data_IF_533424839884
#
_entry.id   IF_533424839884
#
_cell.length_a   1.000
_cell.length_b   1.000
_cell.length_c   1.000
_cell.angle_alpha   90.00
_cell.angle_beta   90.00
_cell.angle_gamma   90.00
#
_symmetry.space_group_name_H-M   'P 1'
#
loop_
_entity.id
_entity.type
_entity.pdbx_description
1 polymer ?
#
# COMPACT_ATOMS: atom_id res chain seq x y z
N UNK A 1 -29.24 -17.99 17.68
CA UNK A 1 -28.70 -17.59 18.51
C UNK A 1 -26.86 -17.66 17.78
N UNK A 2 -26.28 -19.09 17.36
CA UNK A 2 -24.92 -19.29 17.17
C UNK A 2 -24.52 -18.32 16.12
N UNK A 3 -25.77 -17.54 15.27
CA UNK A 3 -24.86 -16.87 14.33
C UNK A 3 -24.52 -15.59 14.54
N UNK A 4 -26.07 -14.74 15.56
CA UNK A 4 -25.48 -14.04 16.37
C UNK A 4 -24.19 -13.65 17.38
N UNK A 5 -24.07 -15.03 17.99
CA UNK A 5 -22.74 -15.37 18.73
C UNK A 5 -21.36 -15.19 17.84
N UNK A 6 -21.04 -15.65 16.36
CA UNK A 6 -20.49 -15.91 15.51
C UNK A 6 -19.91 -14.40 15.05
N UNK A 7 -21.19 -13.64 14.81
CA UNK A 7 -20.61 -12.05 14.28
C UNK A 7 -20.33 -11.31 15.22
N UNK A 8 -20.62 -11.50 16.03
CA UNK A 8 -20.35 -10.33 17.77
C UNK A 8 -18.81 -11.05 17.54
N UNK A 9 -18.60 -12.02 17.76
CA UNK A 9 -17.03 -12.65 17.61
C UNK A 9 -15.89 -11.78 17.19
N UNK A 10 -16.71 -12.35 15.08
CA UNK A 10 -16.11 -11.16 14.48
C UNK A 10 -16.07 -10.05 14.69
N UNK A 11 -16.76 -9.41 15.06
CA UNK A 11 -17.02 -7.85 14.67
C UNK A 11 -15.69 -7.49 15.83
N UNK A 12 -15.54 -7.87 17.22
CA UNK A 12 -15.10 -8.30 18.64
C UNK A 12 -14.01 -8.00 18.13
N UNK A 13 -12.94 -9.49 17.18
CA UNK A 13 -11.99 -9.52 16.36
C UNK A 13 -11.51 -8.51 15.46
N UNK A 14 -12.25 -7.99 14.49
CA UNK A 14 -12.17 -6.92 13.51
C UNK A 14 -11.79 -5.58 14.50
N UNK A 15 -12.56 -5.18 15.09
CA UNK A 15 -12.44 -3.74 16.02
C UNK A 15 -11.12 -3.76 17.01
N UNK A 16 -10.78 -5.08 17.38
CA UNK A 16 -9.33 -5.01 18.01
C UNK A 16 -8.40 -4.84 17.00
N UNK A 17 -8.10 -5.35 16.19
CA UNK A 17 -7.24 -5.34 15.07
C UNK A 17 -7.40 -4.07 14.34
N UNK A 18 -8.26 -3.47 13.88
CA UNK A 18 -8.30 -2.21 13.70
C UNK A 18 -7.80 -1.46 14.79
N UNK A 19 -8.01 -1.28 15.73
CA UNK A 19 -7.62 -0.74 16.97
C UNK A 19 -6.13 -0.91 17.23
N UNK A 20 -5.78 -2.29 17.11
CA UNK A 20 -4.05 -2.14 16.94
C UNK A 20 -3.54 -1.49 15.74
N UNK A 21 -4.18 -1.98 14.76
CA UNK A 21 -3.67 -1.25 13.22
C UNK A 21 -3.40 0.36 13.29
N UNK A 22 -4.59 1.45 13.96
CA UNK A 22 -4.97 2.63 14.23
C UNK A 22 -3.85 2.44 15.55
N UNK A 23 -3.86 2.36 16.41
CA UNK A 23 -3.00 2.92 17.32
C UNK A 23 -1.24 2.70 17.21
N UNK A 24 -0.99 1.70 17.08
CA UNK A 24 0.49 1.13 16.73
C UNK A 24 1.28 1.96 15.06
N UNK A 25 0.64 1.86 14.35
CA UNK A 25 1.00 2.14 12.77
C UNK A 25 0.52 3.57 12.56
N UNK A 26 -0.78 4.10 12.43
CA UNK A 26 -1.42 5.28 11.92
C UNK A 26 -1.00 6.59 12.71
N UNK A 27 -0.96 6.55 14.17
CA UNK A 27 -0.68 7.24 14.41
C UNK A 27 0.86 8.22 14.34
N UNK A 28 1.79 6.78 14.20
CA UNK A 28 3.32 7.09 13.69
C UNK A 28 3.14 7.64 12.39
N UNK A 29 2.54 7.09 11.73
CA UNK A 29 2.18 7.49 10.40
C UNK A 29 2.13 9.09 9.84
N UNK A 30 0.81 9.36 11.18
CA UNK A 30 0.25 11.02 10.84
C UNK A 30 1.55 11.86 11.15
N UNK A 31 1.98 11.55 12.72
CA UNK A 31 3.22 12.13 12.92
C UNK A 31 3.91 12.39 12.14
N UNK A 32 4.48 11.81 10.98
CA UNK A 32 5.75 11.62 10.28
C UNK A 32 5.16 12.71 8.68
N UNK A 33 4.09 13.01 8.72
CA UNK A 33 3.29 13.56 7.44
C UNK A 33 4.15 15.13 6.99
N UNK A 34 3.99 15.86 8.14
CA UNK A 34 4.54 17.44 8.30
C UNK A 34 6.35 17.25 7.67
N UNK A 35 7.05 16.55 8.24
CA UNK A 35 8.05 16.17 8.13
C UNK A 35 8.57 15.17 6.76
N UNK A 36 7.18 14.74 5.98
CA UNK A 36 7.80 14.05 4.80
C UNK A 36 7.05 15.03 3.78
N UNK A 37 6.20 15.94 4.31
CA UNK A 37 5.55 17.09 3.14
C UNK A 37 6.91 17.93 2.78
N UNK A 38 8.22 18.21 3.80
CA UNK A 38 9.09 19.32 3.59
C UNK A 38 10.00 19.08 2.46
N UNK A 39 10.29 17.40 2.34
CA UNK A 39 10.98 16.64 1.37
C UNK A 39 11.30 16.83 0.26
N UNK A 40 12.20 16.89 -0.82
CA UNK A 40 11.90 16.89 -1.63
C UNK A 40 11.90 15.60 -2.35
N UNK A 41 11.93 15.15 -3.81
CA UNK A 41 12.08 14.17 -4.85
C UNK A 41 12.84 13.08 -4.18
N UNK A 42 14.19 14.01 -4.17
CA UNK A 42 15.87 13.11 -4.52
C UNK A 42 15.38 12.38 -2.76
N UNK A 43 14.93 13.51 -2.08
CA UNK A 43 15.04 12.91 -0.37
C UNK A 43 14.40 11.64 0.01
N UNK A 44 12.93 11.80 -0.84
CA UNK A 44 11.99 10.91 -0.85
C UNK A 44 12.93 9.64 -1.43
N UNK A 45 13.23 9.45 -2.61
CA UNK A 45 13.41 8.55 -3.54
C UNK A 45 15.04 7.88 -2.78
N UNK A 46 15.74 8.57 -2.00
CA UNK A 46 17.02 8.09 -0.85
C UNK A 46 16.29 7.50 0.12
N UNK A 47 15.14 7.55 0.73
CA UNK A 47 14.91 7.18 1.75
C UNK A 47 14.31 5.74 1.49
N UNK A 48 13.63 5.71 0.57
CA UNK A 48 12.83 4.52 -0.16
C UNK A 48 14.12 3.81 -0.61
N UNK A 49 14.69 4.05 -1.54
CA UNK A 49 16.05 3.02 -1.93
C UNK A 49 16.83 2.45 -0.56
N UNK A 50 16.77 3.15 0.87
CA UNK A 50 17.75 2.81 2.03
C UNK A 50 16.94 2.01 2.81
N UNK A 51 15.78 2.05 2.89
CA UNK A 51 14.80 1.33 3.57
C UNK A 51 15.24 -0.10 2.40
N UNK A 52 14.90 -0.07 1.31
CA UNK A 52 14.97 -1.22 -0.07
C UNK A 52 16.32 -2.02 -0.15
N UNK A 53 17.32 -0.91 -0.07
CA UNK A 53 18.68 -1.86 0.42
C UNK A 53 18.48 -2.83 1.57
N UNK A 54 18.56 -1.84 3.03
CA UNK A 54 18.53 -2.63 3.90
C UNK A 54 17.86 -4.12 4.10
N UNK A 55 17.06 -4.23 3.19
CA UNK A 55 16.24 -5.32 3.44
C UNK A 55 16.22 -6.30 2.01
N UNK A 56 17.33 -5.99 1.58
CA UNK A 56 18.09 -6.58 0.70
C UNK A 56 19.39 -7.74 0.91
N UNK A 57 19.74 -7.34 1.92
CA UNK A 57 21.01 -7.54 2.52
C UNK A 57 20.59 -8.78 4.25
N UNK A 58 18.87 -8.86 4.47
CA UNK A 58 18.73 -9.24 5.45
C UNK A 58 17.97 -10.44 5.07
N UNK A 59 17.87 -11.30 5.21
CA UNK A 59 16.97 -12.90 5.27
C UNK A 59 15.56 -12.64 5.75
N UNK A 60 15.32 -11.06 6.21
CA UNK A 60 14.30 -10.94 7.12
C UNK A 60 13.03 -10.59 6.32
N UNK A 61 12.25 -11.07 6.05
CA UNK A 61 11.29 -10.93 4.83
C UNK A 61 9.98 -9.63 5.48
N UNK A 62 10.09 -9.05 6.23
CA UNK A 62 9.49 -8.02 7.19
C UNK A 62 10.38 -6.98 6.98
N UNK A 63 9.25 -5.87 6.84
CA UNK A 63 9.79 -4.27 7.22
C UNK A 63 9.96 -4.01 9.08
N UNK A 64 10.64 -3.89 9.23
CA UNK A 64 10.86 -2.58 10.85
C UNK A 64 9.63 -2.21 10.73
N UNK A 65 8.83 -1.87 11.85
CA UNK A 65 7.92 -0.82 12.43
C UNK A 65 8.10 0.54 11.76
N UNK A 66 9.33 1.11 11.90
CA UNK A 66 9.85 2.55 12.10
C UNK A 66 9.56 2.75 10.14
N UNK A 67 10.30 1.58 9.61
CA UNK A 67 10.24 1.61 8.16
C UNK A 67 9.00 1.55 7.34
N UNK A 68 8.26 0.70 7.47
CA UNK A 68 6.78 0.62 7.18
C UNK A 68 6.17 1.23 7.15
N UNK A 69 5.66 2.41 8.51
CA UNK A 69 5.75 3.24 8.84
C UNK A 69 6.12 4.84 8.30
N UNK A 70 7.12 4.68 7.35
CA UNK A 70 7.76 5.63 6.67
C UNK A 70 7.36 5.57 5.81
N UNK A 71 7.46 4.14 5.23
CA UNK A 71 7.12 3.83 3.79
C UNK A 71 5.93 4.62 3.71
N UNK A 72 4.59 4.04 4.19
CA UNK A 72 3.32 4.64 4.30
C UNK A 72 3.07 5.99 4.18
N UNK A 73 3.83 6.63 4.84
CA UNK A 73 4.12 8.04 5.00
C UNK A 73 4.21 8.86 3.77
N UNK A 74 5.51 8.31 3.19
CA UNK A 74 5.95 8.40 1.79
C UNK A 74 5.25 8.54 0.68
N UNK A 75 4.23 7.15 0.92
CA UNK A 75 3.40 6.54 -0.27
C UNK A 75 2.06 7.81 -0.33
N UNK A 76 1.45 8.20 0.73
CA UNK A 76 0.95 9.41 1.27
C UNK A 76 1.04 10.52 0.05
N UNK A 77 1.97 10.93 0.63
CA UNK A 77 2.76 12.34 0.11
C UNK A 77 2.51 12.13 -1.31
N UNK A 78 3.42 11.34 -1.86
CA UNK A 78 3.55 11.06 -2.95
C UNK A 78 2.16 10.95 -3.95
N UNK A 79 1.36 10.19 -3.13
CA UNK A 79 0.16 10.25 -3.69
C UNK A 79 -0.48 11.18 -4.00
N UNK A 80 -0.35 12.17 -2.85
CA UNK A 80 -0.57 13.82 -2.94
C UNK A 80 0.01 14.44 -4.56
N UNK A 81 1.33 14.47 -4.36
CA UNK A 81 2.35 14.91 -5.21
C UNK A 81 1.45 14.74 -6.78
N UNK A 82 1.15 13.46 -6.75
CA UNK A 82 1.13 13.21 -8.58
C UNK A 82 -0.13 12.77 -9.00
N UNK A 83 -1.00 12.67 -8.20
CA UNK A 83 -2.10 12.27 -8.63
C UNK A 83 -3.05 13.15 -7.69
N UNK A 84 -2.85 13.77 -6.62
CA UNK A 84 -3.78 14.65 -6.55
C UNK A 84 -4.25 14.39 -4.89
N UNK A 85 -4.23 12.77 -4.67
CA UNK A 85 -5.08 12.46 -3.71
C UNK A 85 -4.21 11.51 -2.45
N UNK A 86 -4.95 12.20 -1.50
CA UNK A 86 -4.22 12.13 -0.11
C UNK A 86 -5.07 10.63 0.47
N UNK A 87 -4.39 9.79 0.91
CA UNK A 87 -5.05 8.69 1.78
C UNK A 87 -5.52 9.34 2.83
N UNK A 88 -6.98 8.66 3.22
CA UNK A 88 -7.33 8.82 4.49
C UNK A 88 -6.93 7.91 5.60
N UNK A 89 -7.06 8.23 6.62
CA UNK A 89 -6.74 7.48 7.84
C UNK A 89 -7.17 5.80 7.76
N UNK A 90 -8.54 5.69 7.71
CA UNK A 90 -9.41 4.28 6.83
C UNK A 90 -8.12 3.58 5.91
N UNK A 91 -8.09 4.70 4.81
CA UNK A 91 -7.35 3.89 3.34
C UNK A 91 -6.04 3.16 3.99
N UNK A 92 -5.17 3.76 4.78
CA UNK A 92 -3.93 3.23 5.39
C UNK A 92 -4.33 1.99 6.08
N UNK A 93 -5.18 1.80 6.78
CA UNK A 93 -5.57 0.67 7.92
C UNK A 93 -6.22 -0.48 7.11
N UNK A 94 -6.76 0.08 5.71
CA UNK A 94 -6.89 -0.73 4.71
C UNK A 94 -6.23 -1.69 4.43
N UNK A 95 -5.11 -0.68 3.91
CA UNK A 95 -3.80 -1.28 2.79
C UNK A 95 -2.91 -1.79 3.94
N UNK A 96 -3.12 -1.35 5.25
CA UNK A 96 -1.99 -1.98 6.12
C UNK A 96 -2.34 -3.56 6.68
N UNK A 97 -3.53 -3.84 6.80
CA UNK A 97 -4.47 -4.95 6.93
C UNK A 97 -4.20 -5.97 5.54
N UNK A 98 -4.37 -5.51 4.36
CA UNK A 98 -3.53 -6.31 3.53
C UNK A 98 -2.22 -7.33 3.14
N UNK A 99 -1.33 -5.71 3.45
CA UNK A 99 0.01 -6.13 3.93
C UNK A 99 0.52 -6.89 5.01
N UNK A 100 -0.84 -6.94 6.23
CA UNK A 100 -0.52 -8.51 7.20
C UNK A 100 -1.45 -9.43 6.75
N UNK A 101 -1.65 -9.64 5.76
CA UNK A 101 -1.97 -10.59 4.96
C UNK A 101 -3.86 -11.00 5.83
N UNK A 102 -4.54 -9.80 5.87
CA UNK A 102 -6.11 -9.79 6.35
C UNK A 102 -6.86 -9.26 4.88
N UNK A 103 -8.09 -9.74 5.03
CA UNK A 103 -9.15 -9.20 4.09
C UNK A 103 -9.64 -7.97 4.52
N UNK A 104 -9.65 -6.82 3.47
CA UNK A 104 -10.07 -5.82 3.77
C UNK A 104 -11.04 -5.17 3.06
N UNK A 105 -12.47 -5.21 3.64
CA UNK A 105 -13.66 -5.39 2.79
C UNK A 105 -13.95 -3.59 3.02
N UNK A 106 -14.23 -3.26 1.58
CA UNK A 106 -14.43 -1.88 1.20
C UNK A 106 -15.55 -1.81 0.34
N UNK A 107 -16.21 -0.56 0.73
CA UNK A 107 -17.70 -0.31 0.07
C UNK A 107 -17.26 0.18 -1.73
N UNK A 108 -18.15 0.15 -2.37
CA UNK A 108 -18.06 0.72 -3.51
C UNK A 108 -17.66 2.46 -3.28
N UNK A 109 -16.71 2.93 -4.25
CA UNK A 109 -16.43 4.40 -3.96
C UNK A 109 -15.34 4.96 -2.84
N UNK A 110 -15.22 3.75 -1.79
CA UNK A 110 -14.19 3.99 -1.26
C UNK A 110 -12.16 4.07 -1.25
N UNK A 111 -12.21 4.07 -2.48
CA UNK A 111 -10.93 3.80 -2.83
C UNK A 111 -10.15 3.02 -3.38
N UNK A 112 -10.98 1.61 -3.48
CA UNK A 112 -9.82 0.56 -2.87
C UNK A 112 -8.34 0.47 -4.23
N UNK A 113 -8.44 1.15 -5.11
CA UNK A 113 -7.39 1.11 -5.77
C UNK A 113 -6.30 2.24 -5.38
N UNK A 114 -6.37 3.07 -5.04
CA UNK A 114 -5.47 4.10 -3.87
C UNK A 114 -5.02 3.19 -2.66
N UNK A 115 -5.87 2.38 -1.71
CA UNK A 115 -5.68 1.74 -0.69
C UNK A 115 -4.95 0.40 -1.22
N UNK A 116 -4.68 -0.09 -2.29
CA UNK A 116 -3.57 -0.83 -2.92
C UNK A 116 -2.14 -0.16 -2.96
N UNK A 117 -2.23 0.75 -3.73
CA UNK A 117 -0.66 1.56 -3.14
C UNK A 117 0.12 1.26 -2.47
N UNK A 118 -0.32 1.16 -1.18
CA UNK A 118 0.02 0.89 0.44
C UNK A 118 0.87 -0.52 0.26
N UNK A 119 0.36 -1.58 0.23
CA UNK A 119 0.73 -3.04 0.28
C UNK A 119 1.69 -3.05 -0.82
N UNK A 120 1.35 -2.71 -1.97
CA UNK A 120 2.12 -2.83 -3.25
C UNK A 120 3.51 -2.16 -3.05
N UNK A 121 3.63 -1.10 -3.04
CA UNK A 121 5.69 -0.73 -1.88
C UNK A 121 5.61 -0.92 -1.19
N UNK A 122 5.31 -1.46 0.09
CA UNK A 122 5.43 -1.90 1.41
C UNK A 122 6.23 -3.71 1.03
N UNK A 123 5.58 -4.05 -0.05
CA UNK A 123 6.31 -5.89 -0.62
C UNK A 123 7.03 -5.54 -1.56
N UNK A 124 7.13 -4.25 -2.20
CA UNK A 124 8.50 -4.45 -3.24
C UNK A 124 9.43 -3.56 -1.98
N UNK A 125 9.30 -3.10 -1.55
CA UNK A 125 10.40 -2.70 -0.48
C UNK A 125 11.16 -3.87 0.47
N UNK A 126 10.50 -4.83 0.22
CA UNK A 126 11.12 -6.12 0.42
C UNK A 126 11.24 -7.30 -0.27
N UNK A 127 11.56 -6.52 -1.42
CA UNK A 127 12.24 -7.20 -2.74
C UNK A 127 10.98 -8.44 -3.47
N UNK A 128 9.68 -8.26 -2.92
CA UNK A 128 9.04 -9.03 -3.31
C UNK A 128 8.37 -8.55 -4.86
N UNK A 129 8.58 -9.31 -5.77
CA UNK A 129 7.15 -9.26 -7.08
C UNK A 129 5.98 -9.03 -6.56
N UNK A 130 5.18 -8.32 -6.86
CA UNK A 130 3.97 -7.22 -6.73
C UNK A 130 2.89 -7.98 -7.65
N UNK A 131 1.66 -8.76 -7.31
CA UNK A 131 1.20 -9.10 -8.61
C UNK A 131 -0.85 -8.60 -8.18
N UNK A 132 -0.97 -7.42 -8.31
CA UNK A 132 -2.06 -6.50 -8.20
C UNK A 132 -3.12 -7.35 -9.07
N UNK A 133 -4.11 -7.89 -8.98
CA UNK A 133 -4.66 -8.95 -9.55
C UNK A 133 -6.09 -8.21 -9.77
N UNK A 134 -6.73 -7.84 -10.80
CA UNK A 134 -8.08 -7.58 -11.26
C UNK A 134 -9.75 -8.22 -11.69
N UNK A 135 -10.70 -7.69 -11.56
CA UNK A 135 -11.41 -8.49 -12.35
C UNK A 135 -11.58 -9.01 -13.91
N UNK A 136 -10.99 -7.19 -14.24
CA UNK A 136 -11.21 -7.99 -15.96
C UNK A 136 -9.49 -6.90 -16.35
N UNK A 137 -9.65 -6.88 -17.70
CA UNK A 137 -8.53 -6.50 -18.46
C UNK A 137 -8.66 -5.04 -18.25
N UNK A 138 -9.70 -4.40 -18.72
CA UNK A 138 -9.83 -2.88 -18.81
C UNK A 138 -9.38 -2.29 -17.45
N UNK A 139 -10.18 -2.38 -15.89
CA UNK A 139 -9.45 -2.36 -14.77
C UNK A 139 -8.13 -2.60 -14.62
N UNK A 140 -6.94 -3.79 -14.96
CA UNK A 140 -6.11 -3.88 -15.05
C UNK A 140 -5.47 -2.95 -15.62
N UNK A 141 -5.46 -2.90 -17.15
CA UNK A 141 -5.06 -1.20 -17.81
C UNK A 141 -5.14 -0.26 -17.43
N UNK A 142 -6.45 0.18 -17.20
CA UNK A 142 -6.84 1.98 -15.82
C UNK A 142 -6.28 1.81 -14.91
N UNK A 143 -6.09 0.91 -13.95
CA UNK A 143 -5.93 0.56 -12.84
C UNK A 143 -4.00 1.31 -12.74
N UNK A 144 -3.29 0.56 -13.48
CA UNK A 144 -1.85 0.45 -13.50
C UNK A 144 -1.66 1.63 -13.82
N UNK A 145 -2.05 2.40 -15.12
CA UNK A 145 -1.93 3.63 -15.63
C UNK A 145 -2.65 5.18 -14.90
N UNK A 146 -3.57 4.57 -14.08
CA UNK A 146 -3.98 5.50 -13.06
C UNK A 146 -2.66 6.01 -11.93
N UNK A 147 -2.38 5.09 -11.32
CA UNK A 147 -1.42 4.55 -10.25
C UNK A 147 0.28 4.72 -10.58
N UNK A 148 0.58 4.80 -11.84
CA UNK A 148 1.47 4.82 -12.39
C UNK A 148 2.17 5.74 -12.13
N UNK A 149 1.99 6.99 -11.67
CA UNK A 149 2.56 8.46 -11.78
C UNK A 149 3.46 7.72 -9.99
N UNK A 150 2.77 7.42 -9.08
CA UNK A 150 3.05 7.13 -7.56
C UNK A 150 4.11 6.50 -7.82
N UNK A 151 3.77 5.31 -8.89
CA UNK A 151 5.07 4.19 -8.39
C UNK A 151 6.10 4.85 -9.51
N UNK A 152 6.41 5.35 -10.61
CA UNK A 152 7.37 6.06 -11.17
C UNK A 152 7.99 7.47 -10.60
N UNK A 153 7.34 8.18 -9.31
CA UNK A 153 7.91 9.00 -8.28
C UNK A 153 9.26 8.13 -7.67
N UNK A 154 8.61 6.95 -6.98
CA UNK A 154 9.33 5.71 -6.07
C UNK A 154 10.43 5.06 -7.07
N UNK A 155 10.80 5.29 -8.42
CA UNK A 155 11.57 4.26 -9.22
C UNK A 155 11.21 2.97 -9.20
N UNK A 156 9.67 3.06 -9.24
CA UNK A 156 9.33 1.10 -9.16
C UNK A 156 8.56 1.01 -10.22
N UNK A 157 9.12 -0.01 -11.29
CA UNK A 157 8.41 -0.48 -12.55
C UNK A 157 6.98 -1.22 -12.54
N UNK A 158 6.14 -0.43 -13.03
CA UNK A 158 4.97 -0.62 -13.38
C UNK A 158 4.80 -1.33 -14.43
N UNK A 159 4.14 -2.27 -14.39
CA UNK A 159 3.40 -2.74 -15.93
C UNK A 159 1.86 -3.30 -16.08
N UNK A 160 1.13 -4.02 -16.83
CA UNK A 160 0.04 -4.55 -16.61
C UNK A 160 -0.24 -5.48 -17.90
N UNK A 161 -1.01 -6.44 -17.61
CA UNK A 161 -1.37 -7.80 -18.74
C UNK A 161 -2.58 -7.72 -18.74
N UNK A 162 -3.25 -8.15 -20.10
CA UNK A 162 -4.13 -8.49 -20.79
C UNK A 162 -4.49 -9.57 -21.03
N UNK A 163 -5.27 -10.29 -21.40
CA UNK A 163 -5.68 -11.61 -22.26
C UNK A 163 -5.43 -11.88 -23.18
N UNK A 164 -5.49 -11.26 -24.20
CA UNK A 164 -5.70 -10.44 -25.46
C UNK A 164 -3.97 -9.69 -26.21
N UNK A 165 -3.08 -10.06 -24.80
CA UNK A 165 -1.79 -9.42 -25.41
C UNK A 165 -0.48 -11.05 -26.04
N UNK A 166 0.07 -9.89 -26.99
CA UNK A 166 0.63 -11.25 -27.46
C UNK A 166 1.91 -10.95 -26.32
N UNK A 167 2.68 -12.01 -26.78
CA UNK A 167 3.79 -12.86 -25.68
C UNK A 167 4.71 -11.13 -25.53
N UNK A 168 5.02 -10.89 -26.61
CA UNK A 168 6.87 -10.10 -26.50
C UNK A 168 6.09 -8.31 -26.17
N UNK A 169 4.59 -8.29 -25.96
CA UNK A 169 4.12 -7.09 -25.15
C UNK A 169 3.57 -7.25 -23.70
N UNK A 170 3.94 -8.64 -23.29
CA UNK A 170 3.76 -8.68 -21.50
C UNK A 170 5.20 -8.67 -21.02
N UNK A 171 5.98 -8.39 -21.28
CA UNK A 171 7.40 -8.22 -20.26
C UNK A 171 7.25 -6.49 -19.94
#
# INVERSE_FOLDING_TARGET
MFQILSNYLINKKNNKLINDLSNNYLNRINKLEEKINKLSKEEICLKINQIRDQNSISDIQELSEDDLCLACAITREVAKRTIGLRHYDMQIVGGLSLYFGFIAEMKTGEGKTLVATIPVVLNYLTNKNVHLITVNDYLAKRDSQWMDPIYDYLNISNSYIQGAQEIDEKV
#
